data_IF_929801446355
#
_entry.id   IF_929801446355
#
_cell.length_a   1.000
_cell.length_b   1.000
_cell.length_c   1.000
_cell.angle_alpha   90.00
_cell.angle_beta   90.00
_cell.angle_gamma   90.00
#
_symmetry.space_group_name_H-M   'P 1'
#
loop_
_entity.id
_entity.type
_entity.pdbx_description
1 polymer ?
#
# COMPACT_ATOMS: atom_id res chain seq x y z
N UNK A 1 2.38 13.52 -17.01
CA UNK A 1 1.32 13.56 -16.53
C UNK A 1 1.33 15.40 -15.97
N UNK A 2 -0.17 16.05 -15.97
CA UNK A 2 0.02 17.37 -15.46
C UNK A 2 0.14 17.28 -14.13
N UNK A 3 0.99 18.21 -13.60
CA UNK A 3 1.15 18.47 -12.12
C UNK A 3 -0.02 19.65 -11.16
N UNK A 4 -0.79 19.45 -10.61
CA UNK A 4 -1.72 20.29 -9.90
C UNK A 4 -0.64 20.91 -8.55
N UNK A 5 0.30 20.41 -8.20
CA UNK A 5 0.84 20.63 -6.85
C UNK A 5 -0.18 20.34 -5.70
N UNK A 6 -0.76 19.15 -5.85
CA UNK A 6 -1.86 18.60 -4.79
C UNK A 6 -0.97 16.93 -4.36
N UNK A 7 -1.33 16.74 -3.46
CA UNK A 7 -0.90 15.30 -3.44
C UNK A 7 -2.28 14.35 -3.51
N UNK A 8 -1.62 13.16 -3.90
CA UNK A 8 -2.77 11.91 -4.54
C UNK A 8 -3.53 11.61 -2.69
N UNK A 9 -4.90 11.86 -2.92
CA UNK A 9 -5.74 11.43 -1.30
C UNK A 9 -6.46 10.17 -2.32
N UNK A 10 -5.96 9.02 -1.25
CA UNK A 10 -6.91 7.75 -1.82
C UNK A 10 -7.42 7.06 -0.64
N UNK A 11 -8.87 7.37 -0.70
CA UNK A 11 -9.72 6.89 0.07
C UNK A 11 -9.70 5.33 -0.02
N UNK A 12 -9.31 4.60 1.27
CA UNK A 12 -9.00 2.91 1.14
C UNK A 12 -10.89 3.27 1.63
N UNK A 13 -11.46 2.23 0.34
CA UNK A 13 -12.77 1.83 0.92
C UNK A 13 -13.39 1.19 1.46
N UNK A 14 -12.65 -0.16 1.79
CA UNK A 14 -12.92 -1.11 2.89
C UNK A 14 -12.07 -1.00 4.43
N UNK A 15 -11.16 -0.20 4.69
CA UNK A 15 -9.85 -0.14 5.41
C UNK A 15 -9.35 -1.44 6.05
N UNK A 16 -10.02 -2.55 5.15
CA UNK A 16 -9.84 -4.16 5.79
C UNK A 16 -8.69 -5.01 4.54
N UNK A 17 -7.81 -5.35 5.16
CA UNK A 17 -6.95 -6.75 4.60
C UNK A 17 -7.47 -7.43 3.65
N UNK A 18 -9.07 -8.33 3.61
CA UNK A 18 -9.50 -8.99 2.60
C UNK A 18 -9.79 -8.49 0.91
N UNK A 19 -9.16 -6.95 0.74
CA UNK A 19 -9.02 -6.46 -0.48
C UNK A 19 -9.90 -5.05 -0.18
N UNK A 20 -9.90 -3.96 -1.37
CA UNK A 20 -10.20 -2.49 -0.92
C UNK A 20 -10.04 -1.92 -2.18
N UNK A 21 -10.42 -0.99 -2.45
CA UNK A 21 -10.28 0.34 -3.53
C UNK A 21 -9.50 1.28 -2.81
N UNK A 22 -8.89 1.70 -3.67
CA UNK A 22 -7.77 2.74 -3.17
C UNK A 22 -8.30 4.29 -4.60
N UNK A 23 -9.20 5.54 -4.10
CA UNK A 23 -9.54 5.90 -4.66
C UNK A 23 -9.13 7.58 -5.02
N UNK A 24 -8.63 7.71 -5.58
CA UNK A 24 -7.99 9.64 -5.57
C UNK A 24 -9.24 10.39 -5.02
N UNK A 25 -9.49 11.31 -4.74
CA UNK A 25 -11.02 12.05 -4.28
C UNK A 25 -11.13 13.18 -5.41
N UNK A 26 -9.98 13.61 -6.32
CA UNK A 26 -9.90 13.97 -7.41
C UNK A 26 -10.12 13.14 -9.07
N UNK A 27 -10.40 11.66 -8.77
CA UNK A 27 -10.24 10.54 -9.81
C UNK A 27 -9.49 10.59 -10.75
N UNK A 28 -7.98 11.20 -10.36
CA UNK A 28 -7.05 10.76 -11.11
C UNK A 28 -5.66 9.93 -11.04
N UNK A 29 -6.66 9.17 -10.03
CA UNK A 29 -5.76 7.76 -9.97
C UNK A 29 -6.50 6.71 -9.27
N UNK A 30 -6.95 5.90 -9.54
CA UNK A 30 -7.83 4.76 -8.59
C UNK A 30 -7.13 2.83 -9.26
N UNK A 31 -7.23 2.37 -8.00
CA UNK A 31 -6.60 1.23 -7.89
C UNK A 31 -7.33 0.16 -6.94
N UNK A 32 -7.15 -1.34 -6.98
CA UNK A 32 -8.46 -2.04 -6.48
C UNK A 32 -7.22 -3.65 -6.16
N UNK A 33 -7.60 -3.18 -5.22
CA UNK A 33 -6.66 -4.21 -4.18
C UNK A 33 -7.81 -5.98 -4.24
N UNK A 34 -7.35 -6.84 -5.58
CA UNK A 34 -8.74 -8.18 -4.89
C UNK A 34 -7.82 -9.34 -4.50
N UNK A 35 -8.28 -9.86 -3.67
CA UNK A 35 -7.85 -11.56 -3.36
C UNK A 35 -8.33 -12.15 -4.55
N UNK A 36 -7.15 -13.19 -4.75
CA UNK A 36 -7.11 -13.80 -5.93
C UNK A 36 -7.53 -15.35 -5.70
N UNK A 37 -6.52 -15.90 -4.87
CA UNK A 37 -6.68 -17.25 -4.35
C UNK A 37 -6.64 -17.12 -2.88
N UNK A 38 -7.66 -18.08 -2.49
CA UNK A 38 -7.55 -18.04 -0.34
C UNK A 38 -7.22 -19.45 -0.25
N UNK A 39 -6.77 -20.33 -0.08
CA UNK A 39 -6.75 -21.60 0.93
C UNK A 39 -5.89 -22.10 1.87
N UNK A 40 -5.55 -22.81 2.48
CA UNK A 40 -4.86 -23.56 3.79
C UNK A 40 -3.39 -23.14 3.39
N UNK A 41 -2.56 -23.16 1.97
CA UNK A 41 -1.61 -23.13 1.70
C UNK A 41 -1.11 -21.61 1.74
N UNK A 42 -2.01 -21.01 1.19
CA UNK A 42 -1.18 -19.69 1.11
C UNK A 42 -2.68 -18.53 0.32
N UNK A 43 -2.73 -17.21 0.51
CA UNK A 43 -3.39 -16.33 -0.30
C UNK A 43 -2.89 -15.10 -0.42
N UNK A 44 -3.42 -14.96 -2.33
CA UNK A 44 -2.71 -14.27 -2.95
C UNK A 44 -3.67 -12.83 -3.36
N UNK A 45 -3.26 -11.63 -3.37
CA UNK A 45 -3.40 -10.60 -3.78
C UNK A 45 -3.19 -10.11 -4.76
N UNK A 46 -3.81 -9.01 -5.69
CA UNK A 46 -3.70 -8.45 -6.91
C UNK A 46 -3.63 -7.12 -6.95
N UNK A 47 -2.97 -6.28 -7.03
CA UNK A 47 -3.28 -4.85 -7.43
C UNK A 47 -3.45 -4.64 -8.80
N UNK A 48 -4.57 -3.90 -9.11
CA UNK A 48 -4.51 -3.37 -10.31
C UNK A 48 -5.02 -1.63 -10.44
N UNK A 49 -3.95 -1.28 -11.66
CA UNK A 49 -5.10 0.70 -11.92
C UNK A 49 -6.21 0.08 -12.75
N UNK A 50 -7.15 0.62 -12.04
CA UNK A 50 -8.52 1.01 -12.63
C UNK A 50 -8.73 1.88 -12.53
N UNK A 51 -7.69 3.07 -12.84
CA UNK A 51 -8.18 4.60 -13.12
C UNK A 51 -9.09 4.93 -14.56
N UNK A 52 -9.74 5.97 -15.18
CA UNK A 52 -10.89 5.69 -15.65
C UNK A 52 -9.73 6.10 -17.00
N UNK A 53 -8.44 6.52 -17.17
CA UNK A 53 -8.27 7.32 -18.46
C UNK A 53 -6.42 6.03 -18.78
N UNK A 54 -7.01 4.67 -17.79
CA UNK A 54 -5.88 4.00 -18.81
C UNK A 54 -6.63 2.99 -19.35
N UNK A 55 -6.32 2.55 -20.49
CA UNK A 55 -6.77 1.59 -21.54
C UNK A 55 -6.80 0.26 -21.14
N UNK A 56 -7.94 -0.49 -20.57
CA UNK A 56 -7.85 -1.54 -20.06
C UNK A 56 -7.55 -2.58 -21.14
N UNK A 57 -6.76 -3.90 -21.21
CA UNK A 57 -6.92 -4.62 -22.22
C UNK A 57 -7.96 -5.68 -21.48
N UNK A 58 -8.39 -6.60 -22.60
CA UNK A 58 -9.69 -7.86 -22.69
C UNK A 58 -9.04 -8.03 -21.41
N UNK A 59 -7.89 -8.48 -20.67
CA UNK A 59 -7.50 -9.10 -19.66
C UNK A 59 -6.47 -8.17 -18.83
N UNK A 60 -7.04 -7.80 -17.84
CA UNK A 60 -6.47 -6.86 -16.71
C UNK A 60 -5.03 -7.63 -16.37
N UNK A 61 -4.16 -6.83 -16.52
CA UNK A 61 -3.02 -6.80 -16.24
C UNK A 61 -2.33 -6.42 -14.83
N UNK A 62 -2.23 -7.46 -13.36
CA UNK A 62 -1.83 -6.69 -12.34
C UNK A 62 -0.86 -6.11 -12.27
N UNK A 63 -0.37 -4.39 -11.63
CA UNK A 63 0.94 -4.03 -11.67
C UNK A 63 2.08 -4.39 -10.44
N UNK A 64 1.04 -5.47 -9.08
CA UNK A 64 1.63 -5.87 -8.32
C UNK A 64 1.06 -7.07 -7.74
N UNK A 65 1.17 -8.36 -7.78
CA UNK A 65 1.07 -9.51 -6.97
C UNK A 65 1.50 -9.85 -5.65
N UNK A 66 0.93 -10.17 -4.59
CA UNK A 66 1.15 -10.21 -2.74
C UNK A 66 0.79 -12.08 -2.86
N UNK A 67 2.01 -12.36 -2.31
CA UNK A 67 0.79 -13.78 -1.97
C UNK A 67 1.71 -14.36 -0.53
N UNK A 68 0.58 -14.30 0.30
CA UNK A 68 1.14 -14.49 1.68
C UNK A 68 0.73 -15.99 2.22
N UNK A 69 2.11 -16.58 2.97
CA UNK A 69 2.09 -18.18 2.81
C UNK A 69 1.00 -18.70 4.33
N UNK A 70 1.00 -19.92 4.35
CA UNK A 70 0.10 -20.44 5.23
C UNK A 70 0.11 -19.65 7.19
N UNK A 71 -0.66 -19.63 7.37
CA UNK A 71 -0.64 -19.28 8.98
C UNK A 71 -0.23 -17.47 8.83
N UNK A 72 -1.04 -16.69 7.78
CA UNK A 72 -0.46 -15.30 7.46
C UNK A 72 0.77 -14.78 7.39
N UNK A 73 1.52 -15.85 7.07
CA UNK A 73 3.21 -15.83 6.71
C UNK A 73 3.09 -14.96 5.84
N UNK A 74 4.42 -14.20 6.27
CA UNK A 74 5.33 -13.21 4.38
C UNK A 74 5.37 -14.40 3.62
N UNK A 75 5.09 -14.36 2.36
CA UNK A 75 5.80 -15.21 1.19
C UNK A 75 5.91 -14.36 0.25
N UNK A 76 5.47 -13.82 -1.37
CA UNK A 76 6.34 -13.56 -1.90
C UNK A 76 5.60 -11.89 -2.44
N UNK A 77 6.57 -11.45 -3.29
CA UNK A 77 6.00 -9.68 -3.61
C UNK A 77 6.67 -10.09 -4.89
N UNK A 78 5.83 -9.72 -6.07
CA UNK A 78 6.26 -9.56 -8.07
C UNK A 78 5.85 -8.06 -8.05
N UNK A 79 6.06 -6.96 -8.07
CA UNK A 79 6.19 -5.35 -8.61
C UNK A 79 6.95 -6.27 -10.48
N UNK A 80 6.19 -5.68 -11.32
CA UNK A 80 6.30 -5.48 -12.55
C UNK A 80 6.96 -7.78 -13.17
N UNK A 81 6.37 -8.28 -12.71
CA UNK A 81 6.40 -9.59 -13.14
C UNK A 81 7.55 -10.59 -12.53
N UNK A 82 8.55 -9.69 -11.29
CA UNK A 82 9.79 -10.03 -10.75
C UNK A 82 9.62 -10.67 -9.57
N UNK A 83 9.01 -12.17 -9.36
CA UNK A 83 8.62 -12.63 -7.77
C UNK A 83 10.17 -12.38 -7.02
N UNK A 84 9.82 -12.08 -5.51
CA UNK A 84 10.84 -11.67 -4.57
C UNK A 84 10.64 -11.73 -3.33
N UNK A 85 11.09 -12.96 -2.50
CA UNK A 85 10.91 -12.86 -0.61
C UNK A 85 10.14 -11.15 0.09
N UNK A 86 9.18 -11.17 0.31
CA UNK A 86 8.29 -9.62 1.35
C UNK A 86 9.58 -9.67 1.94
N UNK A 87 10.43 -10.61 2.81
CA UNK A 87 11.21 -10.17 3.54
C UNK A 87 12.84 -9.52 3.10
N UNK A 88 12.83 -9.70 1.70
CA UNK A 88 13.95 -9.18 0.72
C UNK A 88 13.45 -7.79 0.64
N UNK A 89 12.27 -7.84 -0.19
CA UNK A 89 11.41 -6.31 -0.50
C UNK A 89 11.35 -5.07 0.53
N UNK A 90 11.18 -5.72 1.78
CA UNK A 90 10.85 -4.84 2.89
C UNK A 90 11.85 -5.52 4.36
N UNK A 91 12.94 -4.97 4.06
CA UNK A 91 13.75 -5.20 4.97
C UNK A 91 13.55 -3.96 6.10
N UNK A 92 14.07 -5.03 7.33
CA UNK A 92 13.61 -4.69 8.56
C UNK A 92 14.64 -3.88 9.35
N UNK A 93 14.54 -2.73 9.78
CA UNK A 93 15.73 -1.75 10.10
C UNK A 93 16.42 -2.39 11.32
N UNK A 94 18.00 -2.49 11.08
CA UNK A 94 19.00 -2.88 12.21
C UNK A 94 18.39 -2.58 13.86
N UNK A 95 18.23 -1.61 13.87
CA UNK A 95 17.66 -1.16 15.35
C UNK A 95 16.56 -0.48 15.87
N UNK A 96 15.71 -1.27 14.68
CA UNK A 96 13.80 -0.91 14.59
C UNK A 96 13.11 -2.39 15.46
N UNK A 97 12.15 -1.53 15.79
CA UNK A 97 11.17 -2.21 15.89
C UNK A 97 10.85 -2.77 14.63
N UNK A 98 9.59 -3.86 14.61
CA UNK A 98 9.33 -4.82 13.29
C UNK A 98 8.48 -3.84 12.30
N UNK A 99 7.56 -2.85 13.21
CA UNK A 99 6.79 -1.92 12.39
C UNK A 99 8.04 -0.77 11.71
N UNK A 100 9.18 -0.88 11.65
CA UNK A 100 9.72 -0.21 10.82
C UNK A 100 10.64 -0.96 10.00
N UNK A 101 10.08 -0.71 8.43
CA UNK A 101 10.95 -1.24 7.45
C UNK A 101 11.31 -0.29 6.44
N UNK A 102 12.07 -0.68 5.51
CA UNK A 102 12.50 -0.26 4.59
C UNK A 102 12.40 -1.12 2.97
N UNK A 103 11.93 -0.17 1.97
CA UNK A 103 12.02 -0.94 0.73
C UNK A 103 12.84 -0.11 -0.53
N UNK A 104 13.04 -0.47 -1.63
CA UNK A 104 13.85 0.23 -2.68
C UNK A 104 12.76 -0.15 -3.52
N UNK A 105 12.21 1.49 -4.02
CA UNK A 105 11.36 1.82 -5.18
C UNK A 105 11.50 1.36 -6.06
N UNK A 106 10.63 1.45 -7.49
CA UNK A 106 11.20 1.22 -8.81
C UNK A 106 11.91 2.64 -9.55
N UNK A 107 11.99 3.36 -8.86
CA UNK A 107 13.00 4.56 -9.34
C UNK A 107 14.46 4.65 -8.24
N UNK A 108 14.80 3.65 -7.45
CA UNK A 108 15.97 3.08 -7.27
C UNK A 108 16.23 4.41 -5.86
N UNK A 109 15.35 4.67 -5.15
CA UNK A 109 15.29 5.43 -3.85
C UNK A 109 14.58 4.26 -2.69
N UNK A 110 15.68 4.90 -1.54
CA UNK A 110 15.42 3.85 -0.45
C UNK A 110 13.66 4.44 0.30
N UNK A 111 13.25 3.47 0.47
CA UNK A 111 11.94 4.11 1.39
C UNK A 111 11.73 3.46 2.84
N UNK A 112 10.88 4.37 3.70
CA UNK A 112 10.82 3.79 4.88
C UNK A 112 9.29 3.84 5.54
N UNK A 113 8.46 3.00 5.75
CA UNK A 113 7.54 2.82 6.66
C UNK A 113 7.64 2.86 7.93
N UNK A 114 7.07 3.62 8.81
CA UNK A 114 7.18 3.97 10.61
C UNK A 114 5.59 3.61 10.92
N UNK A 115 5.20 3.06 11.40
CA UNK A 115 3.94 3.03 12.67
C UNK A 115 3.72 4.04 13.49
N UNK A 116 2.84 4.82 13.84
CA UNK A 116 2.57 5.46 15.00
C UNK A 116 3.79 6.85 15.18
N UNK A 117 4.79 7.23 14.25
CA UNK A 117 5.71 8.17 14.10
C UNK A 117 5.36 9.34 14.47
N UNK A 118 4.28 9.69 13.79
CA UNK A 118 3.42 11.72 13.68
C UNK A 118 1.81 11.24 14.35
N UNK A 119 1.73 12.01 14.40
CA UNK A 119 0.29 12.27 15.43
C UNK A 119 -0.60 12.24 14.83
N UNK A 120 -1.96 11.60 14.53
CA UNK A 120 -3.37 11.16 13.58
C UNK A 120 -2.64 10.13 11.97
N UNK A 121 -1.54 9.81 12.32
CA UNK A 121 -0.76 9.28 11.36
C UNK A 121 -0.80 7.60 11.72
N UNK A 122 -1.37 6.40 11.29
CA UNK A 122 -0.87 5.29 11.93
C UNK A 122 0.03 4.79 10.81
N UNK A 123 0.34 5.03 10.06
CA UNK A 123 1.58 4.81 9.05
C UNK A 123 2.18 6.07 7.95
N UNK A 124 3.54 6.59 8.75
CA UNK A 124 4.22 7.65 7.68
C UNK A 124 5.63 6.89 7.05
N UNK A 125 4.99 6.89 5.51
CA UNK A 125 6.13 6.68 4.53
C UNK A 125 7.38 7.95 4.23
N UNK A 126 8.66 7.91 4.72
CA UNK A 126 9.80 8.66 4.26
C UNK A 126 10.67 8.23 3.26
N UNK A 127 11.48 9.32 3.04
CA UNK A 127 12.44 8.81 1.98
C UNK A 127 13.65 8.99 2.67
N UNK A 128 14.99 8.77 2.25
CA UNK A 128 16.12 8.84 2.70
C UNK A 128 16.71 10.04 3.47
N UNK A 129 16.04 11.32 2.97
CA UNK A 129 16.32 12.90 3.35
C UNK A 129 14.84 12.82 4.85
N UNK A 130 14.61 12.15 5.18
CA UNK A 130 13.68 12.21 5.92
C UNK A 130 11.84 12.87 5.95
N UNK A 131 12.15 13.54 4.58
CA UNK A 131 10.51 13.74 4.09
C UNK A 131 9.50 13.15 4.15
N UNK A 132 8.51 13.21 4.58
CA UNK A 132 6.91 12.65 4.25
C UNK A 132 6.59 12.34 2.53
N UNK A 133 6.63 10.99 2.18
CA UNK A 133 6.22 10.86 0.87
C UNK A 133 4.81 10.48 1.21
N UNK A 134 4.46 9.66 1.53
CA UNK A 134 2.78 9.01 1.88
C UNK A 134 2.56 8.80 3.23
N UNK A 135 1.39 9.11 4.01
CA UNK A 135 0.76 8.46 4.94
C UNK A 135 -0.36 7.75 5.34
N UNK A 136 -0.73 7.13 5.85
CA UNK A 136 -1.81 6.10 5.65
C UNK A 136 -2.85 6.38 6.97
N UNK A 137 -3.58 7.03 7.00
CA UNK A 137 -4.55 8.03 8.62
C UNK A 137 -6.01 6.92 8.48
N UNK A 138 -6.02 6.59 9.85
CA UNK A 138 -7.68 5.54 9.62
C UNK A 138 -8.80 6.72 10.29
N UNK A 139 -9.61 6.30 10.49
CA UNK A 139 -11.16 7.12 10.37
C UNK A 139 -10.98 7.68 11.81
N UNK A 140 -11.05 9.27 12.19
CA UNK A 140 -11.20 9.88 13.40
C UNK A 140 -12.17 9.00 14.62
N UNK A 141 -11.48 8.95 15.58
CA UNK A 141 -12.92 8.61 16.68
C UNK A 141 -13.74 9.40 16.65
N UNK A 142 -14.87 8.77 16.74
CA UNK A 142 -16.57 9.68 17.07
C UNK A 142 -16.89 9.96 15.18
N UNK A 143 -15.84 9.77 14.23
CA UNK A 143 -16.33 10.41 13.17
C UNK A 143 -17.91 9.06 12.70
N UNK A 144 -19.18 9.61 12.06
CA UNK A 144 -19.92 8.46 11.82
C UNK A 144 -19.02 7.45 11.09
N UNK A 145 -20.24 6.42 10.39
CA UNK A 145 -20.45 5.42 9.83
C UNK A 145 -20.27 6.00 8.49
N UNK A 146 -19.63 5.93 7.23
CA UNK A 146 -19.58 6.90 5.70
C UNK A 146 -20.04 5.48 5.12
N UNK A 147 -21.33 5.83 4.00
CA UNK A 147 -21.71 4.84 3.16
C UNK A 147 -20.37 4.55 1.81
N UNK A 148 -20.30 3.41 1.87
CA UNK A 148 -19.34 2.77 1.20
C UNK A 148 -17.89 3.60 1.20
N UNK A 149 -17.48 4.09 2.36
CA UNK A 149 -16.26 4.60 2.49
C UNK A 149 -15.52 3.82 4.40
N UNK A 150 -14.62 3.86 4.38
CA UNK A 150 -13.43 3.82 5.64
C UNK A 150 -13.52 4.82 6.69
N UNK A 151 -13.39 5.34 5.76
CA UNK A 151 -12.74 6.57 6.41
C UNK A 151 -11.27 7.29 6.34
N UNK A 152 -10.58 6.04 6.11
CA UNK A 152 -9.18 5.98 5.89
C UNK A 152 -8.47 5.87 5.23
N UNK A 153 -7.94 6.73 4.98
CA UNK A 153 -7.12 7.91 3.79
C UNK A 153 -5.44 7.14 3.24
N UNK A 154 -5.19 6.93 2.50
CA UNK A 154 -3.55 7.04 2.09
C UNK A 154 -3.43 8.28 0.97
N UNK A 155 -2.36 9.20 1.71
CA UNK A 155 -1.85 10.34 0.92
C UNK A 155 -0.90 9.34 0.33
N UNK A 156 -0.18 10.63 -0.60
CA UNK A 156 1.23 10.22 -1.56
C UNK A 156 1.26 11.45 -1.92
N UNK A 157 2.42 12.46 -1.94
CA UNK A 157 2.93 13.81 -2.46
C UNK A 157 3.14 13.05 -3.78
N UNK A 158 2.17 14.17 -4.60
CA UNK A 158 2.49 14.39 -6.24
C UNK A 158 3.64 13.57 -6.61
N UNK A 159 4.29 14.56 -6.29
CA UNK A 159 5.73 13.69 -7.34
C UNK A 159 6.45 12.65 -7.53
N UNK A 160 5.64 11.45 -6.27
CA UNK A 160 5.78 9.88 -6.25
C UNK A 160 4.40 9.17 -7.32
N UNK A 161 3.13 9.93 -7.43
CA UNK A 161 2.52 9.03 -7.78
C UNK A 161 2.70 8.24 -8.86
N UNK A 162 3.64 8.05 -9.66
CA UNK A 162 4.42 6.99 -10.16
C UNK A 162 4.60 5.81 -9.52
N UNK A 163 4.84 5.78 -8.18
CA UNK A 163 4.87 5.02 -7.13
C UNK A 163 4.08 4.13 -6.43
N UNK A 164 2.54 5.06 -6.74
CA UNK A 164 1.27 4.40 -6.05
C UNK A 164 1.07 3.09 -5.74
N UNK A 165 1.31 2.42 -6.87
CA UNK A 165 1.13 0.90 -6.67
C UNK A 165 1.94 0.53 -5.54
N UNK A 166 3.16 0.65 -6.02
CA UNK A 166 4.17 -0.17 -4.63
C UNK A 166 4.21 0.77 -3.49
N UNK A 167 3.56 2.27 -2.80
CA UNK A 167 2.99 2.44 -1.95
C UNK A 167 1.84 1.74 -1.19
N UNK A 168 0.80 1.16 -2.32
CA UNK A 168 -0.19 0.91 -1.47
C UNK A 168 -0.11 -0.65 -1.42
N UNK A 169 1.03 -1.86 -2.08
CA UNK A 169 1.62 -2.78 -2.35
C UNK A 169 2.48 -3.00 -0.60
N UNK A 170 3.35 -1.69 -0.34
CA UNK A 170 4.55 -2.01 0.85
C UNK A 170 3.91 -1.75 1.90
N UNK A 171 2.35 -0.61 2.02
CA UNK A 171 1.83 -0.60 3.01
C UNK A 171 1.02 -1.95 3.18
N UNK A 172 0.27 -2.21 2.23
CA UNK A 172 -0.32 -3.70 2.47
C UNK A 172 0.63 -4.76 3.34
N UNK A 173 1.82 -4.70 2.66
CA UNK A 173 2.30 -6.21 3.52
C UNK A 173 2.61 -5.25 5.53
N UNK A 174 3.02 -4.21 5.44
CA UNK A 174 3.63 -3.70 6.70
C UNK A 174 1.97 -3.72 7.43
N UNK A 175 0.92 -3.45 6.90
CA UNK A 175 -0.33 -3.60 7.53
C UNK A 175 -0.86 -5.26 7.95
N UNK A 176 -0.14 -6.05 7.22
CA UNK A 176 -0.13 -7.43 7.44
C UNK A 176 0.50 -7.95 8.29
N UNK A 177 1.74 -7.17 8.43
CA UNK A 177 2.83 -7.55 9.94
C UNK A 177 1.97 -6.89 10.97
N UNK A 178 1.99 -5.66 11.10
CA UNK A 178 1.04 -5.68 12.17
C UNK A 178 -0.09 -5.82 12.54
N UNK A 179 -0.81 -6.73 11.98
CA UNK A 179 -2.26 -7.11 12.24
C UNK A 179 -2.00 -8.76 12.91
N UNK A 180 -0.63 -9.39 12.48
CA UNK A 180 -0.29 -10.58 12.64
C UNK A 180 0.69 -10.93 13.33
N UNK A 181 1.40 -9.45 13.87
CA UNK A 181 2.57 -9.44 14.74
C UNK A 181 3.84 -10.59 14.12
N UNK A 182 3.94 -9.87 13.26
CA UNK A 182 4.93 -10.65 12.56
C UNK A 182 6.29 -9.83 12.39
N UNK A 183 7.41 -10.58 12.49
CA UNK A 183 9.10 -10.62 12.97
C UNK A 183 9.51 -10.34 11.23
#
# INVERSE_FOLDING_TARGET
MTRYGMPYIFEDTTGRLTGSEFIDIHDRLRFTVRCTAHDTCHTSYMIYNTSPNVFQSAIPRPLVALDFGANNTLGSISVASMPMPMRKYLTKHAMGSSKVRRFVGSDGQIYQWARRTQPNQEWTCTNANNYVIASYSLKAAGEPEYSNSSGCILEIAEQFGSLAAEMIASLWIMRHIAAYDLV
#
